data_IF_345173867879
#
_entry.id   IF_345173867879
#
_cell.length_a   1.000
_cell.length_b   1.000
_cell.length_c   1.000
_cell.angle_alpha   90.00
_cell.angle_beta   90.00
_cell.angle_gamma   90.00
#
_symmetry.space_group_name_H-M   'P 1'
#
loop_
_entity.id
_entity.type
_entity.pdbx_description
1 polymer ?
#
# COMPACT_ATOMS: atom_id res chain seq x y z
N UNK A 1 3.23 -37.25 40.41
CA UNK A 1 4.11 -37.33 39.18
C UNK A 1 2.90 -36.81 37.89
N UNK A 2 3.54 -35.27 37.45
CA UNK A 2 3.87 -34.77 36.76
C UNK A 2 3.98 -35.31 35.22
N UNK A 3 3.00 -34.86 34.28
CA UNK A 3 3.00 -34.23 33.06
C UNK A 3 3.98 -34.66 31.81
N UNK A 4 3.18 -35.12 31.03
CA UNK A 4 3.52 -34.99 29.41
C UNK A 4 3.03 -35.29 28.17
N UNK A 5 1.97 -34.75 27.73
CA UNK A 5 1.16 -34.81 26.69
C UNK A 5 1.84 -33.65 25.70
N UNK A 6 2.55 -34.33 24.98
CA UNK A 6 3.16 -33.11 23.72
C UNK A 6 2.37 -33.46 22.47
N UNK A 7 1.36 -32.54 22.39
CA UNK A 7 0.42 -32.48 21.47
C UNK A 7 1.09 -31.69 20.07
N UNK A 8 1.46 -32.41 19.30
CA UNK A 8 2.25 -31.64 18.29
C UNK A 8 1.59 -30.58 17.23
N UNK A 9 1.32 -29.43 17.34
CA UNK A 9 0.46 -28.50 16.34
C UNK A 9 1.28 -27.53 15.95
N UNK A 10 2.26 -27.44 15.03
CA UNK A 10 2.89 -27.32 14.68
C UNK A 10 3.40 -27.12 13.28
N UNK A 11 2.10 -27.08 12.23
CA UNK A 11 2.16 -26.75 10.35
C UNK A 11 1.02 -26.15 10.34
N UNK A 12 1.44 -24.31 10.43
CA UNK A 12 0.41 -23.55 9.91
C UNK A 12 0.88 -22.55 9.99
N UNK A 13 2.02 -22.00 8.54
CA UNK A 13 2.61 -21.18 8.02
C UNK A 13 3.07 -21.03 6.78
N UNK A 14 3.09 -20.25 5.90
CA UNK A 14 3.39 -20.06 4.94
C UNK A 14 2.45 -20.69 3.63
N UNK A 15 1.15 -20.31 4.12
CA UNK A 15 0.59 -19.89 2.62
C UNK A 15 1.04 -18.39 1.92
N UNK A 16 2.02 -18.19 1.01
CA UNK A 16 2.27 -16.56 0.74
C UNK A 16 0.86 -15.97 0.51
N UNK A 17 -0.14 -15.16 1.80
CA UNK A 17 -0.86 -14.56 1.91
C UNK A 17 -0.54 -13.14 0.88
N UNK A 18 -1.30 -13.36 -0.64
CA UNK A 18 -0.65 -12.52 -1.24
C UNK A 18 -1.72 -10.80 -0.01
N UNK A 19 -0.36 -10.20 0.50
CA UNK A 19 -0.32 -9.27 1.28
C UNK A 19 -1.42 -7.74 1.09
N UNK A 20 -2.14 -8.21 1.68
CA UNK A 20 -3.03 -6.97 1.86
C UNK A 20 -2.41 -5.92 2.50
N UNK A 21 -2.14 -4.78 2.75
CA UNK A 21 -0.61 -4.02 3.88
C UNK A 21 -1.57 -4.51 4.92
N UNK A 22 -1.57 -5.30 5.78
CA UNK A 22 -2.15 -5.61 6.82
C UNK A 22 -2.71 -4.55 8.01
N UNK A 23 -4.30 -4.77 7.70
CA UNK A 23 -5.27 -3.49 8.71
C UNK A 23 -5.55 -2.56 7.75
N UNK A 24 -5.04 -2.31 6.43
CA UNK A 24 -5.26 -1.38 5.83
C UNK A 24 -6.51 -1.07 5.50
N UNK A 25 -7.47 -2.03 5.04
CA UNK A 25 -8.72 -1.98 4.74
C UNK A 25 -9.81 -1.53 5.96
N UNK A 26 -9.42 -2.42 7.03
CA UNK A 26 -10.14 -2.14 7.90
C UNK A 26 -10.15 -0.27 8.59
N UNK A 27 -8.97 0.16 8.60
CA UNK A 27 -8.58 1.38 9.08
C UNK A 27 -9.32 2.04 7.89
N UNK A 28 -8.87 2.62 6.59
CA UNK A 28 -10.20 3.00 5.77
C UNK A 28 -11.42 2.89 5.70
N UNK A 29 -11.93 1.94 5.84
CA UNK A 29 -13.68 1.86 6.48
C UNK A 29 -13.67 2.68 7.27
N UNK A 30 -12.63 2.74 8.62
CA UNK A 30 -13.33 3.21 9.84
C UNK A 30 -13.39 5.11 9.49
N UNK A 31 -12.29 5.47 8.67
CA UNK A 31 -11.54 6.38 8.54
C UNK A 31 -12.93 7.00 7.28
N UNK A 32 -13.03 6.28 6.79
CA UNK A 32 -14.32 6.98 5.66
C UNK A 32 -16.04 6.73 6.84
N UNK A 33 -16.30 5.91 7.21
CA UNK A 33 -16.84 5.77 8.77
C UNK A 33 -17.22 7.24 9.44
N UNK A 34 -16.07 7.30 10.02
CA UNK A 34 -15.79 8.75 10.75
C UNK A 34 -15.68 9.85 10.24
N UNK A 35 -15.31 10.12 9.08
CA UNK A 35 -14.83 11.19 8.37
C UNK A 35 -13.45 11.78 8.72
N UNK A 36 -12.88 10.82 8.85
CA UNK A 36 -10.88 10.88 9.00
C UNK A 36 -10.19 10.94 7.90
N UNK A 37 -9.25 11.93 7.56
CA UNK A 37 -8.38 10.98 5.98
C UNK A 37 -7.91 9.82 6.03
N UNK A 38 -8.27 9.21 5.10
CA UNK A 38 -8.26 8.11 4.96
C UNK A 38 -6.56 7.81 4.55
N UNK A 39 -5.91 8.53 4.10
CA UNK A 39 -4.67 8.92 3.67
C UNK A 39 -3.30 8.44 4.78
N UNK A 40 -4.40 8.70 6.16
CA UNK A 40 -3.27 8.65 7.47
C UNK A 40 -2.90 6.82 7.41
N UNK A 41 -4.18 5.92 6.57
CA UNK A 41 -4.04 4.40 7.00
C UNK A 41 -2.48 4.25 6.32
N UNK A 42 -2.23 4.04 5.16
CA UNK A 42 -0.53 4.08 4.81
C UNK A 42 0.53 4.37 5.81
N UNK A 43 0.16 5.54 6.74
CA UNK A 43 1.87 6.24 7.37
C UNK A 43 2.36 5.13 8.42
N UNK A 44 1.44 3.48 8.57
CA UNK A 44 2.46 2.91 9.30
C UNK A 44 3.14 1.84 8.80
N UNK A 45 2.75 1.66 7.42
CA UNK A 45 3.82 0.83 6.52
C UNK A 45 4.96 1.78 6.06
N UNK A 46 4.88 2.95 5.93
CA UNK A 46 6.27 4.05 5.61
C UNK A 46 6.66 4.05 6.71
N UNK A 47 6.14 4.06 8.19
CA UNK A 47 7.30 4.27 9.36
C UNK A 47 7.50 3.09 9.70
N UNK A 48 7.48 1.70 9.55
CA UNK A 48 7.46 0.31 9.39
C UNK A 48 8.98 0.13 8.59
N UNK A 49 8.92 0.69 7.23
CA UNK A 49 10.07 0.82 6.55
C UNK A 49 11.23 1.48 7.00
N UNK A 50 11.00 2.63 7.20
CA UNK A 50 11.87 3.27 8.00
C UNK A 50 12.54 3.63 9.19
N UNK A 51 11.99 2.39 10.08
CA UNK A 51 12.40 2.64 11.30
C UNK A 51 13.22 1.05 11.27
N UNK A 52 13.18 -0.21 10.11
CA UNK A 52 13.55 -1.23 9.63
C UNK A 52 14.94 -0.98 9.44
N UNK A 53 16.15 0.50 8.84
CA UNK A 53 16.98 0.55 8.64
C UNK A 53 17.44 2.29 8.47
N UNK A 54 17.61 2.88 9.55
CA UNK A 54 17.92 3.86 9.74
C UNK A 54 19.38 4.14 8.97
N UNK A 55 20.59 3.00 8.89
CA UNK A 55 21.69 3.08 8.99
C UNK A 55 22.32 2.64 7.37
N UNK A 56 20.92 1.96 6.48
CA UNK A 56 21.18 0.89 5.80
C UNK A 56 19.92 1.61 4.62
N UNK A 57 20.36 2.61 3.24
CA UNK A 57 19.04 2.74 2.46
C UNK A 57 18.47 2.02 1.76
N UNK A 58 19.56 0.85 1.37
CA UNK A 58 18.92 -0.34 0.63
C UNK A 58 17.92 -1.30 1.35
N UNK A 59 18.14 -1.75 2.70
CA UNK A 59 17.24 -2.07 3.39
C UNK A 59 15.67 -1.99 3.69
N UNK A 60 15.65 -0.50 3.90
CA UNK A 60 14.68 0.40 3.26
C UNK A 60 13.67 0.35 2.20
N UNK A 61 14.73 0.58 0.82
CA UNK A 61 14.76 0.22 -0.49
C UNK A 61 13.36 -0.98 -0.33
N UNK A 62 14.34 -2.15 -0.30
CA UNK A 62 13.62 -3.45 -0.34
C UNK A 62 12.07 -3.64 0.27
N UNK A 63 12.08 -3.30 2.24
CA UNK A 63 10.51 -3.18 2.21
C UNK A 63 10.04 -1.64 1.17
N UNK A 64 9.98 -0.87 0.64
CA UNK A 64 9.28 -0.16 0.29
C UNK A 64 8.60 -0.78 -1.28
N UNK A 65 9.72 -1.56 -2.42
CA UNK A 65 9.23 -2.12 -2.88
C UNK A 65 8.40 -3.48 -2.75
N UNK A 66 8.36 -4.16 -1.90
CA UNK A 66 7.55 -5.29 -1.36
C UNK A 66 5.77 -4.61 -0.68
N UNK A 67 6.23 -3.39 -0.19
CA UNK A 67 5.06 -2.75 -0.24
C UNK A 67 4.16 -2.16 -1.01
N UNK A 68 5.08 -1.53 -1.90
CA UNK A 68 4.78 -0.85 -3.32
C UNK A 68 3.67 -2.56 -4.26
N UNK A 69 4.48 -3.37 -3.96
CA UNK A 69 4.37 -4.70 -4.76
C UNK A 69 2.60 -5.51 -4.01
N UNK A 70 2.46 -5.00 -2.83
CA UNK A 70 1.55 -5.43 -1.97
C UNK A 70 0.26 -4.53 -1.99
N UNK A 71 0.18 -3.36 -2.54
CA UNK A 71 -0.53 -2.19 -2.79
C UNK A 71 -1.45 -2.05 -3.96
N UNK A 72 -0.28 -2.23 -4.98
CA UNK A 72 -0.27 -3.27 -5.88
C UNK A 72 -1.38 -4.33 -6.62
N UNK A 73 -1.09 -4.83 -5.53
CA UNK A 73 -1.87 -6.71 -5.80
C UNK A 73 -3.37 -6.22 -4.82
N UNK A 74 -3.32 -5.48 -3.73
CA UNK A 74 -4.63 -5.04 -3.64
C UNK A 74 -5.63 -3.99 -4.38
N UNK A 75 -4.87 -3.30 -5.03
CA UNK A 75 -5.43 -2.25 -6.67
C UNK A 75 -6.00 -3.65 -7.37
N UNK A 76 -5.26 -4.49 -7.90
CA UNK A 76 -5.78 -5.59 -9.10
C UNK A 76 -7.19 -6.32 -8.21
N UNK A 77 -6.72 -7.09 -7.50
CA UNK A 77 -7.63 -7.69 -6.49
C UNK A 77 -9.30 -6.89 -6.05
N UNK A 78 -8.87 -5.62 -5.75
CA UNK A 78 -9.93 -4.95 -5.96
C UNK A 78 -11.14 -4.68 -7.33
N UNK A 79 -10.23 -3.68 -8.22
CA UNK A 79 -10.38 -4.13 -9.48
C UNK A 79 -10.92 -4.93 -9.90
N UNK A 80 -10.80 -6.15 -9.97
CA UNK A 80 -11.69 -7.40 -10.27
C UNK A 80 -12.98 -7.71 -9.39
N UNK A 81 -12.56 -6.82 -8.01
CA UNK A 81 -13.99 -7.97 -7.65
C UNK A 81 -15.07 -6.68 -7.82
N UNK A 82 -15.09 -5.42 -8.72
CA UNK A 82 -16.07 -4.56 -8.71
C UNK A 82 -17.10 -5.14 -10.18
N UNK A 83 -18.68 -4.81 -9.64
CA UNK A 83 -19.54 -5.21 -10.59
C UNK A 83 -19.33 -4.44 -12.23
N UNK A 84 -19.58 -5.32 -13.45
CA UNK A 84 -19.42 -4.58 -14.53
C UNK A 84 -20.68 -3.53 -14.70
N UNK A 85 -20.35 -2.56 -14.50
CA UNK A 85 -20.96 -1.45 -14.75
C UNK A 85 -20.43 -0.20 -14.54
N UNK A 86 -20.95 1.21 -15.11
CA UNK A 86 -20.21 2.20 -15.77
C UNK A 86 -19.49 3.00 -14.64
N UNK A 87 -20.16 3.23 -13.26
CA UNK A 87 -19.60 3.45 -12.29
C UNK A 87 -17.79 2.84 -11.53
N UNK A 88 -18.22 1.90 -11.72
CA UNK A 88 -17.07 0.61 -11.73
C UNK A 88 -15.98 0.48 -12.85
N UNK A 89 -16.68 0.65 -13.93
CA UNK A 89 -15.65 1.22 -15.04
C UNK A 89 -14.82 2.57 -15.19
N UNK A 90 -15.33 3.29 -14.88
CA UNK A 90 -15.13 4.68 -14.21
C UNK A 90 -14.04 4.55 -13.05
N UNK A 91 -13.88 4.04 -12.19
CA UNK A 91 -12.98 3.78 -11.14
C UNK A 91 -12.04 3.22 -11.30
N UNK A 92 -12.09 1.76 -12.21
CA UNK A 92 -10.97 1.34 -12.78
C UNK A 92 -9.62 2.13 -13.69
N UNK A 93 -10.47 3.04 -14.52
CA UNK A 93 -10.22 3.97 -15.39
C UNK A 93 -9.32 4.98 -14.80
N UNK A 94 -10.08 5.92 -13.72
CA UNK A 94 -9.31 6.26 -12.50
C UNK A 94 -7.94 5.75 -11.56
N UNK A 95 -7.96 4.39 -10.92
CA UNK A 95 -7.38 4.01 -10.36
C UNK A 95 -6.18 3.62 -11.28
N UNK A 96 -6.13 3.46 -12.64
CA UNK A 96 -5.18 2.95 -13.66
C UNK A 96 -4.31 4.09 -14.21
N UNK A 97 -4.98 5.30 -14.54
CA UNK A 97 -4.47 6.72 -14.35
C UNK A 97 -3.65 7.58 -13.31
N UNK A 98 -4.21 7.17 -12.32
CA UNK A 98 -3.84 7.46 -10.91
C UNK A 98 -2.40 7.12 -10.63
N UNK A 99 -2.31 5.44 -10.95
CA UNK A 99 -0.97 4.92 -10.78
C UNK A 99 -0.07 5.21 -11.64
N UNK A 100 -0.52 5.48 -12.88
CA UNK A 100 0.70 5.84 -13.79
C UNK A 100 1.03 7.09 -13.63
N UNK A 101 -0.22 8.24 -13.97
CA UNK A 101 0.72 9.28 -13.12
C UNK A 101 1.40 9.84 -12.02
N UNK A 102 1.16 8.64 -10.93
CA UNK A 102 2.41 8.64 -9.61
C UNK A 102 3.45 8.26 -10.02
N UNK A 103 3.82 7.05 -10.55
CA UNK A 103 4.90 6.84 -11.27
C UNK A 103 6.17 7.71 -11.70
N UNK A 104 5.09 8.36 -13.11
CA UNK A 104 5.89 9.31 -13.63
C UNK A 104 5.76 10.72 -12.61
N UNK A 105 5.48 10.68 -11.90
CA UNK A 105 6.03 12.07 -10.76
C UNK A 105 6.91 11.77 -9.89
N UNK A 106 7.02 10.39 -9.58
CA UNK A 106 8.28 9.41 -8.89
C UNK A 106 9.70 9.60 -9.67
N UNK A 107 9.49 9.04 -11.37
CA UNK A 107 10.30 9.00 -12.10
C UNK A 107 11.36 10.54 -12.27
N UNK A 108 10.19 11.45 -12.18
CA UNK A 108 10.22 13.01 -12.25
C UNK A 108 11.13 13.39 -11.25
N UNK A 109 10.94 13.04 -10.09
CA UNK A 109 11.77 13.45 -9.06
C UNK A 109 12.86 12.60 -9.14
N UNK A 110 13.38 12.10 -9.14
CA UNK A 110 14.39 10.71 -9.17
C UNK A 110 15.43 11.78 -10.39
N UNK A 111 14.93 11.73 -11.13
CA UNK A 111 15.77 12.53 -12.45
C UNK A 111 16.39 13.90 -11.97
N UNK A 112 15.32 14.28 -11.18
CA UNK A 112 15.76 16.12 -10.75
C UNK A 112 16.97 15.77 -9.46
N UNK A 113 16.49 15.01 -8.62
CA UNK A 113 17.76 14.51 -7.31
C UNK A 113 19.00 14.01 -8.24
N UNK A 114 18.96 13.52 -9.64
CA UNK A 114 20.25 12.94 -9.94
C UNK A 114 20.67 14.09 -10.62
N UNK A 115 20.22 15.19 -10.97
CA UNK A 115 20.36 16.32 -11.61
C UNK A 115 20.81 17.15 -10.93
N UNK A 116 20.54 17.55 -9.31
CA UNK A 116 20.07 18.65 -8.63
C UNK A 116 20.45 18.65 -6.98
N UNK A 117 20.40 17.01 -6.59
CA UNK A 117 20.81 17.10 -5.13
C UNK A 117 21.73 16.83 -4.46
N UNK A 118 22.19 16.87 -3.29
CA UNK A 118 23.28 16.60 -3.00
C UNK A 118 23.30 14.72 -2.21
N UNK A 119 22.12 14.18 -2.35
CA UNK A 119 22.20 12.75 -2.23
C UNK A 119 22.48 12.38 -3.29
N UNK A 120 23.40 10.61 -2.50
CA UNK A 120 23.53 9.44 -3.11
C UNK A 120 23.14 8.90 -3.81
N UNK A 121 23.73 7.96 -4.74
CA UNK A 121 22.83 7.14 -5.18
C UNK A 121 21.78 6.15 -4.41
N UNK A 122 22.15 5.31 -3.47
CA UNK A 122 21.46 4.39 -2.62
C UNK A 122 20.15 5.16 -1.78
N UNK A 123 20.32 6.66 -1.44
CA UNK A 123 19.51 7.30 -1.14
C UNK A 123 18.42 7.72 -2.36
N UNK A 124 19.03 8.25 -2.92
CA UNK A 124 18.41 8.85 -4.55
C UNK A 124 16.79 7.84 -4.99
N UNK A 125 17.84 6.29 -4.61
CA UNK A 125 16.82 5.15 -4.58
C UNK A 125 15.71 4.52 -4.18
N UNK A 126 15.84 5.24 -2.67
CA UNK A 126 15.39 4.84 -1.54
C UNK A 126 14.46 5.98 -1.89
N UNK A 127 14.26 7.48 -1.85
CA UNK A 127 13.28 8.26 -2.30
C UNK A 127 12.74 7.83 -3.55
N UNK A 128 13.21 7.29 -3.94
CA UNK A 128 11.93 6.92 -5.86
C UNK A 128 11.34 5.85 -5.39
N UNK A 129 11.72 4.47 -4.58
CA UNK A 129 10.75 3.36 -4.19
C UNK A 129 10.47 3.89 -3.16
N UNK A 130 10.32 4.87 -2.02
CA UNK A 130 9.25 5.13 -0.93
C UNK A 130 8.20 6.12 -2.00
N UNK A 131 8.61 6.88 -2.95
CA UNK A 131 7.04 7.57 -3.54
C UNK A 131 6.72 6.87 -4.39
N UNK A 132 7.02 5.49 -5.12
CA UNK A 132 6.39 4.94 -5.87
C UNK A 132 5.73 4.45 -4.79
N UNK A 133 5.97 3.33 -3.52
CA UNK A 133 4.98 2.80 -2.70
C UNK A 133 3.72 3.74 -2.11
N UNK A 134 3.85 5.04 -2.06
CA UNK A 134 2.92 6.07 -1.49
C UNK A 134 2.34 6.62 -2.26
N UNK A 135 2.31 6.73 -3.92
CA UNK A 135 1.86 6.64 -5.12
C UNK A 135 0.66 5.89 -5.27
N UNK A 136 1.22 4.33 -4.89
CA UNK A 136 0.20 3.28 -4.90
C UNK A 136 -0.13 3.22 -4.04
N UNK A 137 0.00 3.02 -2.69
CA UNK A 137 -1.07 3.03 -1.84
C UNK A 137 -2.45 4.23 -2.20
N UNK A 138 -1.96 5.44 -2.26
CA UNK A 138 -2.98 6.65 -2.42
C UNK A 138 -3.50 6.48 -3.28
N UNK A 139 -3.24 5.42 -4.58
CA UNK A 139 -4.27 4.97 -5.89
C UNK A 139 -5.52 4.09 -5.05
N UNK A 140 -4.39 3.28 -4.17
CA UNK A 140 -5.41 1.95 -3.76
C UNK A 140 -6.42 3.10 -2.47
N UNK A 141 -6.22 4.07 -1.73
CA UNK A 141 -7.16 4.50 -1.37
C UNK A 141 -8.01 5.22 -1.66
N UNK A 142 -7.79 6.07 -3.07
CA UNK A 142 -8.95 6.41 -3.64
C UNK A 142 -10.11 5.25 -4.56
N UNK A 143 -9.46 4.48 -4.87
CA UNK A 143 -10.21 3.39 -5.09
C UNK A 143 -11.06 2.62 -4.46
N UNK A 144 -10.70 2.65 -3.24
CA UNK A 144 -11.23 2.13 -1.66
C UNK A 144 -12.95 2.91 -1.81
N UNK A 145 -12.20 4.15 -1.63
CA UNK A 145 -13.30 5.51 -1.13
C UNK A 145 -14.18 5.57 -2.25
N UNK A 146 -13.84 5.69 -3.80
CA UNK A 146 -14.56 5.66 -4.72
C UNK A 146 -15.61 4.20 -4.71
N UNK A 147 -15.44 3.09 -4.57
CA UNK A 147 -15.83 1.66 -4.75
C UNK A 147 -16.46 1.52 -3.47
N UNK A 148 -16.12 1.40 -2.20
CA UNK A 148 -16.50 1.82 -1.04
C UNK A 148 -18.07 2.29 -0.61
N UNK A 149 -19.50 1.64 -1.14
CA UNK A 149 -20.39 1.83 -0.49
C UNK A 149 -20.51 2.36 0.42
N UNK A 150 -21.09 3.89 1.10
CA UNK A 150 -21.82 4.28 2.40
C UNK A 150 -22.91 3.14 2.24
N UNK A 151 -23.40 2.33 3.18
CA UNK A 151 -24.46 1.75 3.12
C UNK A 151 -25.40 2.99 3.26
N UNK A 152 -26.36 2.92 2.36
CA UNK A 152 -27.43 3.94 2.80
C UNK A 152 -27.98 3.72 4.33
N UNK A 153 -27.01 5.15 4.97
CA UNK A 153 -28.08 5.08 6.25
C UNK A 153 -29.85 4.66 5.94
N UNK A 154 -30.30 4.01 6.61
CA UNK A 154 -31.40 3.93 7.14
C UNK A 154 -32.23 5.21 7.83
N UNK A 155 -32.31 6.15 7.08
CA UNK A 155 -33.35 7.36 7.25
C UNK A 155 -33.92 8.09 6.21
#
# INVERSE_FOLDING_TARGET
MRVMICTTMLAALCSPVAAQVAGAEACLATALKDGTDPTLCVEPSDAACMDSAPETPAVSTVCFAETRAQWGAAIGKRVKSLPEDTAATVARIEAKYDVIGGMVQCDRIEALAKAASDLDGPQIALQKERCLSRATALTYVRLFARTHSADPASD
#
